data_IF_605914631727
#
_entry.id   IF_605914631727
#
_cell.length_a   1.000
_cell.length_b   1.000
_cell.length_c   1.000
_cell.angle_alpha   90.00
_cell.angle_beta   90.00
_cell.angle_gamma   90.00
#
_symmetry.space_group_name_H-M   'P 1'
#
loop_
_entity.id
_entity.type
_entity.pdbx_description
1 polymer ?
#
# COMPACT_ATOMS: atom_id res chain seq x y z
N UNK A 1 -2.11 -62.66 48.43
CA UNK A 1 -3.05 -62.16 47.14
C UNK A 1 -4.21 -63.03 47.42
N UNK A 2 -5.32 -62.34 47.50
CA UNK A 2 -6.93 -63.80 46.76
C UNK A 2 -6.64 -63.59 45.29
N UNK A 3 -6.52 -65.19 45.39
CA UNK A 3 -6.76 -65.50 44.14
C UNK A 3 -8.09 -65.33 43.36
N UNK A 4 -8.69 -64.55 42.69
CA UNK A 4 -10.12 -64.48 41.75
C UNK A 4 -10.67 -64.81 41.13
N UNK A 5 -11.20 -65.90 40.82
CA UNK A 5 -10.99 -66.43 39.42
C UNK A 5 -12.08 -65.84 38.43
N UNK A 6 -13.28 -65.05 39.07
CA UNK A 6 -13.76 -64.26 38.09
C UNK A 6 -13.03 -62.72 37.06
N UNK A 7 -11.97 -62.17 38.31
CA UNK A 7 -11.97 -61.32 37.87
C UNK A 7 -10.01 -61.00 37.50
N UNK A 8 -9.42 -61.23 36.62
CA UNK A 8 -7.67 -60.99 35.94
C UNK A 8 -7.30 -59.83 36.55
N UNK A 9 -6.69 -59.13 37.50
CA UNK A 9 -6.40 -57.96 37.75
C UNK A 9 -4.84 -57.70 36.83
N UNK A 10 -3.90 -58.86 36.93
CA UNK A 10 -2.55 -58.62 36.25
C UNK A 10 -3.08 -58.72 34.76
N UNK A 11 -4.49 -59.12 34.13
CA UNK A 11 -4.36 -58.83 32.63
C UNK A 11 -5.41 -57.52 32.23
N UNK A 12 -5.99 -56.90 33.44
CA UNK A 12 -6.60 -55.68 33.03
C UNK A 12 -5.62 -54.56 33.32
N UNK A 13 -4.34 -54.94 33.88
CA UNK A 13 -3.09 -53.69 33.90
C UNK A 13 -2.57 -53.74 32.81
N UNK A 14 -2.41 -54.81 32.26
CA UNK A 14 -1.43 -54.96 31.28
C UNK A 14 -2.34 -54.59 29.79
N UNK A 15 -3.49 -54.54 29.55
CA UNK A 15 -4.65 -54.12 28.74
C UNK A 15 -4.76 -52.36 29.21
N UNK A 16 -4.52 -51.96 30.18
CA UNK A 16 -4.33 -50.33 30.21
C UNK A 16 -2.88 -49.90 29.71
N UNK A 17 -2.11 -50.76 30.30
CA UNK A 17 -0.66 -50.64 29.99
C UNK A 17 -0.84 -50.37 28.13
N UNK A 18 -1.35 -51.55 27.60
CA UNK A 18 -1.37 -51.30 26.04
C UNK A 18 -2.19 -50.10 25.24
N UNK A 19 -3.40 -50.28 25.93
CA UNK A 19 -4.00 -48.80 25.21
C UNK A 19 -3.09 -47.40 25.64
N UNK A 20 -2.48 -47.07 26.69
CA UNK A 20 -1.72 -46.50 26.82
C UNK A 20 -0.84 -45.64 25.65
N UNK A 21 0.04 -47.09 25.49
CA UNK A 21 0.59 -47.17 24.23
C UNK A 21 0.41 -46.91 23.34
N UNK A 22 -0.53 -47.58 22.71
CA UNK A 22 -1.47 -47.37 21.24
C UNK A 22 -1.97 -46.01 21.22
N UNK A 23 -2.30 -45.24 22.01
CA UNK A 23 -2.70 -43.85 22.04
C UNK A 23 -1.45 -43.11 22.11
N UNK A 24 -0.20 -43.14 22.43
CA UNK A 24 1.03 -42.98 22.62
C UNK A 24 1.72 -42.55 21.14
N UNK A 25 1.43 -44.08 20.87
CA UNK A 25 2.12 -44.52 18.96
C UNK A 25 1.08 -43.83 17.80
N UNK A 26 -0.44 -43.39 18.07
CA UNK A 26 -1.06 -42.91 17.58
C UNK A 26 -0.92 -41.30 17.72
N UNK A 27 -0.11 -40.67 18.56
CA UNK A 27 0.15 -39.09 18.75
C UNK A 27 1.68 -39.06 18.00
N UNK A 28 2.54 -40.60 17.79
CA UNK A 28 3.89 -40.12 17.23
C UNK A 28 3.41 -40.16 15.81
N UNK A 29 2.58 -41.27 15.04
CA UNK A 29 1.84 -41.64 14.20
C UNK A 29 1.71 -39.85 13.20
N UNK A 30 1.01 -39.37 14.66
CA UNK A 30 0.24 -38.23 13.75
C UNK A 30 1.20 -37.19 13.66
N UNK A 31 2.09 -36.74 14.75
CA UNK A 31 3.07 -35.96 14.31
C UNK A 31 4.15 -36.28 13.43
N UNK A 32 4.27 -37.05 13.34
CA UNK A 32 5.47 -37.38 11.91
C UNK A 32 4.44 -37.25 10.34
N UNK A 33 3.59 -37.85 10.61
CA UNK A 33 2.87 -37.64 8.93
C UNK A 33 2.21 -36.04 9.32
N UNK A 34 2.29 -35.17 9.47
CA UNK A 34 1.80 -33.71 9.69
C UNK A 34 3.35 -33.00 9.61
N UNK A 35 3.99 -33.59 10.14
CA UNK A 35 5.40 -32.61 10.37
C UNK A 35 5.44 -31.62 11.74
N UNK A 36 4.74 -31.30 12.77
CA UNK A 36 4.25 -30.53 13.39
C UNK A 36 3.75 -31.42 14.55
N UNK A 37 4.70 -30.59 15.39
CA UNK A 37 5.21 -31.25 17.33
C UNK A 37 3.97 -30.57 17.76
N UNK A 38 3.13 -29.50 17.75
CA UNK A 38 1.84 -29.37 18.87
C UNK A 38 0.70 -29.48 17.42
N UNK A 39 -0.09 -30.11 17.87
CA UNK A 39 -1.05 -30.43 16.87
C UNK A 39 -2.42 -30.56 17.36
N UNK A 40 -2.69 -31.07 19.10
CA UNK A 40 -4.06 -30.71 19.89
C UNK A 40 -3.75 -29.63 20.61
N UNK A 41 -4.37 -29.35 21.04
CA UNK A 41 -4.63 -27.89 22.53
C UNK A 41 -4.47 -28.89 23.60
N UNK A 42 -4.81 -30.35 23.67
CA UNK A 42 -4.61 -30.80 25.03
C UNK A 42 -3.25 -30.81 25.56
N UNK A 43 -2.68 -31.39 24.66
CA UNK A 43 -1.09 -31.21 24.51
C UNK A 43 0.27 -30.42 25.59
N UNK A 44 -0.41 -28.90 24.88
CA UNK A 44 0.16 -27.58 25.44
C UNK A 44 -0.19 -26.82 24.94
N UNK A 45 -1.16 -26.05 25.57
CA UNK A 45 -2.35 -25.09 25.42
C UNK A 45 -1.53 -23.68 25.13
N UNK A 46 -0.49 -23.45 25.95
CA UNK A 46 0.37 -21.75 25.71
C UNK A 46 1.33 -22.17 24.78
N UNK A 47 2.30 -23.35 24.12
CA UNK A 47 3.32 -23.14 23.48
C UNK A 47 2.00 -22.98 22.21
N UNK A 48 1.24 -23.54 22.27
CA UNK A 48 -0.17 -23.89 20.69
C UNK A 48 -0.90 -22.47 20.22
N UNK A 49 -1.03 -21.44 21.88
CA UNK A 49 -1.14 -20.15 21.57
C UNK A 49 -0.07 -19.43 20.84
N UNK A 50 0.89 -19.65 21.27
CA UNK A 50 2.02 -18.78 20.91
C UNK A 50 2.26 -19.18 19.20
N UNK A 51 2.07 -20.10 18.67
CA UNK A 51 1.86 -20.70 17.59
C UNK A 51 1.05 -20.39 16.76
N UNK A 52 -0.12 -20.13 17.26
CA UNK A 52 -1.20 -19.24 16.24
C UNK A 52 -0.99 -18.07 16.60
N UNK A 53 -0.66 -17.57 17.37
CA UNK A 53 -0.28 -15.96 17.16
C UNK A 53 0.43 -15.93 16.06
N UNK A 54 1.70 -16.51 16.17
CA UNK A 54 2.89 -16.12 15.24
C UNK A 54 2.32 -16.56 13.68
N UNK A 55 1.37 -17.46 13.65
CA UNK A 55 0.87 -17.61 12.27
C UNK A 55 0.00 -16.43 11.58
N UNK A 56 -1.08 -15.87 12.69
CA UNK A 56 -1.80 -15.02 12.47
C UNK A 56 -0.49 -13.80 12.20
N UNK A 57 -0.06 -13.29 12.38
CA UNK A 57 1.34 -12.38 12.72
C UNK A 57 2.33 -12.57 11.30
N UNK A 58 2.23 -13.66 10.70
CA UNK A 58 2.69 -13.83 9.31
C UNK A 58 2.15 -13.89 8.26
N UNK A 59 0.60 -14.43 8.04
CA UNK A 59 -0.56 -14.03 7.57
C UNK A 59 -0.91 -12.36 7.57
N UNK A 60 -1.22 -11.62 8.43
CA UNK A 60 -0.89 -10.53 8.61
C UNK A 60 0.03 -9.58 7.78
N UNK A 61 1.38 -10.05 8.10
CA UNK A 61 2.99 -9.61 7.48
C UNK A 61 2.61 -9.69 5.46
N UNK A 62 2.46 -10.71 5.16
CA UNK A 62 2.12 -10.86 3.86
C UNK A 62 0.81 -10.25 3.32
N UNK A 63 0.13 -9.85 3.93
CA UNK A 63 -1.03 -8.96 3.45
C UNK A 63 -0.63 -7.54 2.82
N UNK A 64 0.04 -7.20 4.56
CA UNK A 64 1.18 -5.84 4.68
C UNK A 64 1.86 -5.91 3.31
N UNK A 65 2.65 -6.85 3.02
CA UNK A 65 3.37 -6.69 1.93
C UNK A 65 2.89 -6.77 0.62
N UNK A 66 1.89 -6.89 0.49
CA UNK A 66 0.59 -7.00 -0.81
C UNK A 66 0.42 -5.18 -0.69
N UNK A 67 -0.23 -4.81 0.43
CA UNK A 67 -0.46 -3.33 0.47
C UNK A 67 0.98 -2.28 0.20
N UNK A 68 1.89 -2.95 0.34
CA UNK A 68 3.42 -2.13 0.39
C UNK A 68 3.30 -2.18 -1.33
N UNK A 69 3.04 -3.23 -2.08
CA UNK A 69 3.33 -3.00 -3.42
C UNK A 69 2.22 -2.30 -4.05
N UNK A 70 0.93 -2.12 -3.20
CA UNK A 70 0.12 -1.15 -3.99
C UNK A 70 0.40 0.04 -3.83
N UNK A 71 0.91 0.35 -2.93
CA UNK A 71 1.33 1.90 -2.16
C UNK A 71 2.71 2.25 -3.59
N UNK A 72 3.25 1.18 -3.60
CA UNK A 72 4.75 1.65 -4.61
C UNK A 72 4.00 1.83 -5.80
N UNK A 73 2.96 0.90 -6.50
CA UNK A 73 2.55 1.58 -7.64
C UNK A 73 1.80 2.31 -7.55
N UNK A 74 0.75 2.96 -6.50
CA UNK A 74 0.34 4.39 -6.70
C UNK A 74 1.15 5.56 -6.79
N UNK A 75 2.47 5.12 -5.58
CA UNK A 75 3.41 6.62 -6.15
C UNK A 75 4.34 6.39 -7.31
N UNK A 76 4.27 5.07 -8.29
CA UNK A 76 5.09 5.08 -9.44
C UNK A 76 3.93 5.89 -10.22
N UNK A 77 2.72 5.82 -10.39
CA UNK A 77 1.67 6.43 -11.44
C UNK A 77 1.57 7.74 -11.01
N UNK A 78 1.97 8.40 -9.62
CA UNK A 78 1.76 9.48 -9.61
C UNK A 78 3.30 10.40 -10.35
N UNK A 79 4.32 9.82 -9.97
CA UNK A 79 5.34 10.46 -10.49
C UNK A 79 5.67 9.99 -11.87
N UNK A 80 4.53 8.85 -12.95
CA UNK A 80 4.85 9.32 -14.42
C UNK A 80 4.20 10.31 -14.25
N UNK A 81 2.79 10.72 -13.82
CA UNK A 81 2.15 11.91 -14.46
C UNK A 81 2.92 13.07 -14.05
N UNK A 82 3.81 13.25 -12.78
CA UNK A 82 4.11 14.43 -13.03
C UNK A 82 5.67 14.69 -13.69
N UNK A 83 6.04 14.02 -13.97
CA UNK A 83 7.49 13.67 -15.21
C UNK A 83 6.47 14.18 -16.63
N UNK A 84 5.50 13.72 -16.68
CA UNK A 84 4.67 14.16 -17.60
C UNK A 84 3.90 16.14 -17.64
N UNK A 85 3.42 16.66 -16.41
CA UNK A 85 3.49 17.64 -16.20
C UNK A 85 4.92 18.37 -16.43
N UNK A 86 5.81 17.81 -15.60
CA UNK A 86 7.20 18.72 -15.72
C UNK A 86 7.89 19.21 -17.04
N UNK A 87 7.45 17.62 -17.94
CA UNK A 87 7.90 18.17 -19.47
C UNK A 87 6.70 19.55 -20.27
N UNK A 88 5.73 19.43 -19.51
CA UNK A 88 4.71 20.62 -20.47
C UNK A 88 5.23 21.82 -19.62
N UNK A 89 5.68 22.05 -18.20
CA UNK A 89 6.65 23.22 -17.97
C UNK A 89 7.82 23.41 -18.31
N UNK A 90 8.35 23.04 -18.63
CA UNK A 90 9.66 22.64 -19.39
C UNK A 90 9.20 23.56 -20.89
N UNK A 91 8.42 23.44 -21.61
CA UNK A 91 7.49 23.64 -22.52
C UNK A 91 7.25 25.16 -22.67
N UNK A 92 6.30 25.10 -21.72
CA UNK A 92 6.14 26.41 -21.46
C UNK A 92 6.32 27.45 -20.97
N UNK A 93 7.76 27.23 -20.22
CA UNK A 93 8.82 28.42 -20.15
C UNK A 93 9.08 28.34 -21.42
N UNK A 94 9.70 27.32 -22.36
CA UNK A 94 10.29 27.73 -23.56
C UNK A 94 9.47 28.63 -24.62
N UNK A 95 7.87 28.28 -24.43
CA UNK A 95 7.21 29.74 -25.52
C UNK A 95 6.91 30.80 -24.46
N UNK A 96 7.44 30.40 -23.45
CA UNK A 96 7.10 32.20 -22.47
C UNK A 96 8.36 32.90 -23.10
N UNK A 97 9.11 32.23 -22.97
CA UNK A 97 10.79 32.81 -23.20
C UNK A 97 10.44 33.67 -24.56
N UNK A 98 10.30 32.87 -25.55
CA UNK A 98 9.98 33.21 -26.98
C UNK A 98 8.91 34.30 -27.16
N UNK A 99 7.41 34.55 -26.85
CA UNK A 99 7.20 35.37 -26.74
C UNK A 99 7.42 36.73 -26.07
N UNK A 100 8.25 36.42 -25.29
CA UNK A 100 9.32 37.88 -24.25
C UNK A 100 10.36 38.61 -25.31
N UNK A 101 10.67 37.83 -26.06
CA UNK A 101 11.59 38.67 -27.43
C UNK A 101 10.67 39.22 -27.97
N UNK A 102 10.82 40.62 -27.93
CA UNK A 102 10.72 42.04 -29.26
C UNK A 102 10.57 41.61 -30.31
N UNK A 103 10.90 40.63 -31.06
CA UNK A 103 11.20 40.69 -32.43
C UNK A 103 9.90 40.05 -32.86
N UNK A 104 9.03 39.24 -31.95
CA UNK A 104 7.77 38.32 -32.10
C UNK A 104 6.92 39.65 -32.47
N UNK A 105 6.19 39.51 -33.89
CA UNK A 105 4.80 40.37 -34.04
C UNK A 105 3.80 39.72 -33.37
N UNK A 106 2.48 40.81 -33.31
CA UNK A 106 1.26 40.70 -32.67
C UNK A 106 0.50 39.21 -32.89
N UNK A 107 0.46 38.78 -34.60
CA UNK A 107 0.23 37.68 -34.81
C UNK A 107 0.76 36.52 -34.41
N UNK A 108 2.02 36.27 -34.15
CA UNK A 108 2.91 34.99 -33.86
C UNK A 108 2.67 35.13 -32.18
N UNK A 109 2.63 36.01 -31.86
CA UNK A 109 2.21 35.95 -30.16
C UNK A 109 0.99 35.28 -29.83
N UNK A 110 -0.21 36.32 -30.57
CA UNK A 110 -1.35 35.33 -30.45
C UNK A 110 -1.32 33.58 -31.26
N UNK A 111 -0.84 33.27 -31.45
CA UNK A 111 -0.36 31.75 -32.39
C UNK A 111 0.52 31.61 -31.02
N UNK A 112 1.39 31.45 -30.49
CA UNK A 112 1.98 30.78 -29.42
C UNK A 112 1.03 30.93 -27.76
N UNK A 113 0.16 31.96 -27.87
CA UNK A 113 -0.70 32.41 -26.65
C UNK A 113 -1.79 31.29 -26.69
N UNK A 114 -2.31 30.43 -28.37
CA UNK A 114 -3.08 29.68 -28.08
C UNK A 114 -2.00 28.11 -27.75
N UNK A 115 -0.94 27.99 -28.04
CA UNK A 115 -0.02 26.51 -27.71
C UNK A 115 0.21 26.72 -25.94
N UNK A 116 0.25 27.92 -25.79
CA UNK A 116 0.31 27.84 -24.31
C UNK A 116 -1.41 27.67 -23.77
N UNK A 117 -2.31 28.12 -23.59
CA UNK A 117 -3.50 27.70 -23.11
C UNK A 117 -3.85 26.24 -23.95
N UNK A 118 -3.23 25.50 -24.45
CA UNK A 118 -4.00 24.03 -24.91
C UNK A 118 -2.83 23.07 -23.71
N UNK A 119 -1.60 23.48 -23.44
CA UNK A 119 -0.90 23.00 -23.00
C UNK A 119 -1.23 23.10 -21.47
N UNK A 120 -1.49 24.30 -21.06
CA UNK A 120 -2.17 24.61 -19.83
C UNK A 120 -3.31 23.54 -19.11
N UNK A 121 -4.40 23.68 -20.75
CA UNK A 121 -5.54 23.22 -20.56
C UNK A 121 -5.41 21.16 -20.71
N UNK A 122 -4.03 20.78 -20.97
CA UNK A 122 -3.41 19.56 -20.77
C UNK A 122 -3.11 19.02 -19.65
N UNK A 123 -1.94 20.35 -18.75
CA UNK A 123 -1.71 20.22 -17.70
C UNK A 123 -2.72 19.59 -16.55
N UNK A 124 -3.63 20.49 -16.07
CA UNK A 124 -4.90 20.68 -15.68
C UNK A 124 -5.94 19.06 -15.65
N UNK A 125 -5.56 18.49 -17.33
CA UNK A 125 -6.52 17.66 -17.61
C UNK A 125 -5.29 16.27 -17.16
N UNK A 126 -4.30 16.58 -17.07
CA UNK A 126 -3.32 15.18 -16.71
C UNK A 126 -3.95 15.53 -14.71
N UNK A 127 -3.50 16.71 -14.50
CA UNK A 127 -3.73 16.59 -12.85
C UNK A 127 -4.99 16.10 -11.92
N UNK A 128 -6.43 16.32 -13.19
CA UNK A 128 -7.94 15.67 -12.82
C UNK A 128 -7.85 14.55 -13.35
N UNK A 129 -7.43 13.74 -14.35
CA UNK A 129 -7.63 12.79 -15.04
C UNK A 129 -6.49 11.29 -14.02
N UNK A 130 -5.14 11.80 -13.48
CA UNK A 130 -4.65 10.87 -12.79
C UNK A 130 -5.39 10.16 -11.33
N UNK A 131 -5.22 9.21 -11.61
CA UNK A 131 -6.38 8.39 -10.36
C UNK A 131 -5.28 6.89 -10.46
N UNK A 132 -5.52 6.18 -9.31
CA UNK A 132 -5.09 4.85 -8.50
C UNK A 132 -6.36 4.49 -8.30
N UNK A 133 -6.86 3.51 -8.29
CA UNK A 133 -8.44 3.01 -7.18
C UNK A 133 -9.21 3.35 -7.28
N UNK A 134 -9.38 4.97 -8.17
CA UNK A 134 -10.46 5.56 -8.08
C UNK A 134 -9.77 6.39 -7.12
N UNK A 135 -8.86 6.31 -6.61
CA UNK A 135 -8.63 7.80 -5.62
C UNK A 135 -7.73 8.60 -6.44
N UNK A 136 -8.26 10.08 -6.66
CA UNK A 136 -7.03 11.07 -7.49
C UNK A 136 -5.91 11.19 -6.77
N UNK A 137 -4.90 11.76 -7.13
CA UNK A 137 -3.40 11.80 -6.90
C UNK A 137 -2.96 12.82 -7.06
N UNK A 138 -3.40 13.92 -7.67
CA UNK A 138 -2.67 15.11 -8.38
C UNK A 138 -3.52 16.43 -7.74
N UNK A 139 -4.41 16.22 -7.32
CA UNK A 139 -5.59 17.39 -6.89
C UNK A 139 -5.68 17.50 -5.33
N UNK A 140 -4.86 17.23 -4.75
CA UNK A 140 -4.19 17.37 -3.27
C UNK A 140 -4.96 16.32 -2.21
N UNK A 141 -5.65 15.57 -2.58
CA UNK A 141 -6.07 14.95 -1.64
C UNK A 141 -4.94 13.91 -0.94
N UNK A 142 -3.76 14.04 -1.39
CA UNK A 142 -2.64 13.51 -0.90
C UNK A 142 -2.06 14.65 -0.12
N UNK A 143 -2.12 15.87 0.26
CA UNK A 143 -1.68 16.85 0.97
C UNK A 143 -1.81 16.42 2.40
N UNK A 144 -0.63 16.83 3.60
CA UNK A 144 -0.73 16.59 4.89
C UNK A 144 -1.83 17.19 5.35
N UNK A 145 -2.91 18.47 4.90
CA UNK A 145 -4.01 19.00 4.99
C UNK A 145 -5.03 17.95 4.82
N UNK A 146 -5.19 17.18 3.98
CA UNK A 146 -6.23 16.66 3.69
C UNK A 146 -6.81 15.67 4.88
N UNK A 147 -8.44 15.99 4.60
CA UNK A 147 -9.32 15.52 5.76
C UNK A 147 -9.50 13.62 5.67
N UNK A 148 -8.59 13.22 4.54
CA UNK A 148 -8.81 11.79 4.56
C UNK A 148 -7.56 11.28 4.13
N UNK A 149 -6.68 10.65 5.31
CA UNK A 149 -5.44 10.16 5.10
C UNK A 149 -5.81 8.48 4.59
N UNK A 150 -4.74 8.25 3.56
CA UNK A 150 -4.38 7.16 2.86
C UNK A 150 -3.33 6.59 3.76
N UNK A 151 -3.67 5.78 4.76
CA UNK A 151 -2.63 5.40 5.21
C UNK A 151 -3.18 3.83 4.89
N UNK A 152 -1.35 3.20 4.60
CA UNK A 152 -1.26 1.82 4.28
C UNK A 152 -1.04 1.08 5.42
N UNK A 153 -1.88 0.08 6.00
CA UNK A 153 -1.53 -0.85 6.79
C UNK A 153 -0.31 -1.55 6.58
N UNK A 154 0.59 -1.92 7.15
CA UNK A 154 1.84 -2.98 6.60
C UNK A 154 2.20 -4.17 8.27
N UNK A 155 1.77 -3.43 9.22
CA UNK A 155 2.73 -4.30 10.09
C UNK A 155 1.41 -5.24 10.73
N UNK A 156 1.35 -6.22 12.17
CA UNK A 156 0.13 -6.91 12.68
C UNK A 156 -0.85 -6.02 13.12
N UNK A 157 -0.39 -5.08 13.97
CA UNK A 157 -1.26 -4.42 14.80
C UNK A 157 -1.69 -2.72 14.29
N UNK A 158 -1.98 -1.91 14.97
CA UNK A 158 -2.75 -0.62 14.38
C UNK A 158 -1.99 0.32 15.02
N UNK A 159 -0.69 0.25 15.47
CA UNK A 159 0.27 0.76 16.17
C UNK A 159 1.26 2.43 15.24
N UNK A 160 1.05 3.38 14.88
CA UNK A 160 2.26 4.22 14.07
C UNK A 160 3.00 3.62 13.23
N UNK A 161 4.09 2.88 14.06
CA UNK A 161 4.86 2.15 13.56
C UNK A 161 4.80 1.06 12.60
N UNK A 162 3.55 0.15 12.49
CA UNK A 162 2.42 -0.66 11.69
C UNK A 162 2.09 0.58 10.53
N UNK A 163 2.01 1.24 10.07
CA UNK A 163 0.99 2.29 9.30
C UNK A 163 1.94 2.86 8.30
N UNK A 164 1.56 3.41 7.17
CA UNK A 164 2.87 4.44 6.74
C UNK A 164 1.12 5.55 6.06
N UNK A 165 0.94 6.28 6.66
CA UNK A 165 0.62 7.32 6.24
C UNK A 165 1.28 8.16 5.51
N UNK A 166 0.44 7.86 3.78
CA UNK A 166 1.41 8.80 2.12
C UNK A 166 1.05 9.82 2.47
N UNK A 167 -0.19 10.69 3.41
CA UNK A 167 -0.58 12.24 3.04
C UNK A 167 0.69 13.08 4.16
N UNK A 168 1.40 12.01 5.26
CA UNK A 168 2.22 12.70 5.48
C UNK A 168 3.95 12.72 5.24
N UNK A 169 4.15 11.95 4.50
CA UNK A 169 5.52 11.48 4.21
C UNK A 169 5.70 11.67 2.80
N UNK A 170 4.80 12.04 1.88
CA UNK A 170 4.89 12.52 0.78
C UNK A 170 4.66 13.63 0.39
N UNK A 171 3.26 14.18 1.40
CA UNK A 171 2.24 15.76 1.11
C UNK A 171 2.62 16.50 -0.09
N UNK A 172 1.64 15.49 -1.13
CA UNK A 172 1.33 16.32 -2.44
C UNK A 172 0.18 17.02 -2.35
N UNK A 173 0.97 18.10 -2.75
CA UNK A 173 -0.17 19.02 -2.87
C UNK A 173 -1.13 19.29 -3.82
N UNK A 174 -1.99 20.10 -4.09
CA UNK A 174 -2.51 20.12 -5.45
C UNK A 174 -1.96 20.62 -6.04
N UNK A 175 -1.41 19.77 -7.27
CA UNK A 175 -0.61 20.39 -8.71
C UNK A 175 -1.70 20.44 -10.06
N UNK A 176 -1.85 21.85 -9.91
CA UNK A 176 -2.84 22.11 -10.67
C UNK A 176 -2.16 23.67 -11.35
N UNK A 177 -3.14 24.62 -12.42
CA UNK A 177 -2.68 25.63 -12.96
C UNK A 177 -2.76 26.90 -11.87
N UNK A 178 -3.95 26.42 -11.24
CA UNK A 178 -4.34 27.49 -9.97
C UNK A 178 -3.52 27.61 -9.08
N UNK A 179 -3.01 26.27 -8.52
CA UNK A 179 -2.35 25.96 -7.14
C UNK A 179 -0.96 26.30 -7.67
N UNK A 180 -0.25 26.70 -8.66
CA UNK A 180 0.65 26.89 -9.18
C UNK A 180 0.92 28.79 -9.68
N UNK A 181 -0.27 29.19 -9.97
CA UNK A 181 -0.24 30.34 -9.90
C UNK A 181 -0.52 30.70 -11.26
N UNK A 182 -0.77 29.83 -12.51
CA UNK A 182 -0.46 30.37 -13.46
C UNK A 182 -1.68 30.30 -14.60
N UNK A 183 -2.61 30.47 -13.87
CA UNK A 183 -4.05 30.10 -14.57
C UNK A 183 -4.59 31.08 -14.73
N UNK A 184 -4.06 32.80 -14.91
CA UNK A 184 -4.38 33.95 -15.37
C UNK A 184 -3.35 34.34 -16.45
N UNK A 185 -2.63 33.90 -16.48
CA UNK A 185 -1.02 34.37 -17.08
C UNK A 185 -1.62 34.60 -19.07
N UNK A 186 -1.38 34.98 -19.20
CA UNK A 186 -0.99 36.02 -20.98
C UNK A 186 -0.08 36.04 -21.10
N UNK A 187 0.71 35.52 -22.38
CA UNK A 187 1.75 36.07 -22.98
C UNK A 187 1.47 36.98 -23.90
N UNK A 188 0.21 37.34 -23.73
CA UNK A 188 -0.32 38.05 -25.14
C UNK A 188 -0.03 39.93 -25.15
N UNK A 189 0.44 39.98 -24.04
CA UNK A 189 1.66 41.10 -23.78
C UNK A 189 3.24 41.17 -23.17
N UNK A 190 3.86 42.19 -23.79
CA UNK A 190 5.32 42.33 -23.14
C UNK A 190 5.38 41.99 -21.74
N UNK A 191 4.76 42.24 -21.28
CA UNK A 191 4.59 42.71 -19.47
C UNK A 191 4.18 41.16 -18.48
N UNK A 192 3.54 40.46 -19.87
CA UNK A 192 2.74 39.05 -19.01
C UNK A 192 3.84 37.95 -19.27
N UNK A 193 5.06 38.36 -20.14
CA UNK A 193 5.76 36.90 -20.37
C UNK A 193 6.66 36.47 -19.25
#
# INVERSE_FOLDING_TARGET
>A
MALRIFTNLPSQNSQRAMSISSARLGSAIERIATGIRLQRSGDDIGAMAVSEALRGDVRALRQGAKNLNDGISLIQTADGALNEQSSILIRLREITTQAATGTVGSTERATVQLEFSALRAEFDRIANSTEFNGQKLLDGSLAASASNATVLQLGVDSSDNNRFDLNQKINLTAITSSALGFSTDSIATDTGA
#
